data_IF_070228226503
#
_entry.id   IF_070228226503
#
_cell.length_a   1.000
_cell.length_b   1.000
_cell.length_c   1.000
_cell.angle_alpha   90.00
_cell.angle_beta   90.00
_cell.angle_gamma   90.00
#
_symmetry.space_group_name_H-M   'P 1'
#
loop_
_entity.id
_entity.type
_entity.pdbx_description
1 polymer ?
#
# COMPACT_ATOMS: atom_id res chain seq x y z
N UNK A 1 5.83 4.20 14.53
CA UNK A 1 4.15 4.22 14.79
C UNK A 1 3.88 5.19 13.94
N UNK A 2 2.67 5.37 13.15
CA UNK A 2 2.72 6.72 12.77
C UNK A 2 0.63 7.15 13.88
N UNK A 3 0.63 8.45 14.09
CA UNK A 3 0.01 8.54 14.87
C UNK A 3 -1.65 8.68 15.01
N UNK A 4 -2.09 8.27 13.70
CA UNK A 4 -3.72 7.87 13.58
C UNK A 4 -3.45 6.51 13.62
N UNK A 5 -2.80 5.66 14.53
CA UNK A 5 -2.88 4.23 14.78
C UNK A 5 -2.46 3.32 13.13
N UNK A 6 -2.76 3.67 11.74
CA UNK A 6 -2.67 2.98 10.80
C UNK A 6 -1.45 2.46 10.59
N UNK A 7 -0.92 1.49 10.59
CA UNK A 7 0.47 1.20 9.74
C UNK A 7 0.15 1.03 8.87
N UNK A 8 0.75 2.32 8.34
CA UNK A 8 0.44 2.06 6.58
C UNK A 8 1.98 2.36 6.19
N UNK A 9 2.69 1.34 5.53
CA UNK A 9 4.12 1.04 5.00
C UNK A 9 4.02 -0.33 4.30
N UNK A 10 3.58 -1.50 3.72
CA UNK A 10 3.88 -1.94 3.29
C UNK A 10 3.56 -1.74 1.22
N UNK A 11 4.68 -1.22 0.44
CA UNK A 11 4.21 -1.39 -0.87
C UNK A 11 4.32 -2.67 -1.45
N UNK A 12 3.83 -3.10 -2.06
CA UNK A 12 3.41 -4.52 -2.61
C UNK A 12 3.30 -4.85 -4.10
N UNK A 13 4.39 -4.97 -5.08
CA UNK A 13 4.27 -5.01 -6.57
C UNK A 13 2.73 -6.38 -6.39
N UNK A 14 2.01 -5.75 -7.50
CA UNK A 14 1.07 -6.71 -8.16
C UNK A 14 0.98 -6.43 -9.66
N UNK A 15 0.18 -7.22 -10.52
CA UNK A 15 -0.29 -7.37 -11.70
C UNK A 15 -0.08 -5.67 -12.30
N UNK A 16 -0.70 -4.73 -11.46
CA UNK A 16 -0.94 -3.01 -11.83
C UNK A 16 0.45 -2.60 -11.55
N UNK A 17 0.87 -3.27 -11.14
CA UNK A 17 2.09 -2.26 -10.38
C UNK A 17 2.66 -2.27 -9.07
N UNK A 18 3.19 -1.45 -8.18
CA UNK A 18 3.40 -1.36 -7.02
C UNK A 18 2.89 -0.13 -6.47
N UNK A 19 2.02 -0.93 -5.21
CA UNK A 19 1.03 -0.38 -4.40
C UNK A 19 0.95 -0.37 -3.11
N UNK A 20 0.64 1.11 -2.13
CA UNK A 20 0.77 0.45 -0.95
C UNK A 20 -0.27 0.19 -0.36
N UNK A 21 -0.17 -0.73 0.64
CA UNK A 21 -1.48 -1.10 1.51
C UNK A 21 -1.19 -1.04 3.02
N UNK A 22 -2.51 -1.14 3.73
CA UNK A 22 -2.93 -0.49 4.64
C UNK A 22 -2.30 -2.61 5.21
N UNK A 23 -1.30 -2.38 6.76
CA UNK A 23 -1.72 -3.69 7.52
C UNK A 23 -2.60 -4.51 7.47
N UNK A 24 -3.69 -4.43 7.27
CA UNK A 24 -5.05 -5.21 7.80
C UNK A 24 -5.20 -5.80 6.37
N UNK A 25 -4.89 -5.29 5.21
CA UNK A 25 -4.85 -5.74 4.02
C UNK A 25 -4.55 -7.02 3.34
N UNK A 26 -2.88 -7.25 4.34
CA UNK A 26 -2.28 -8.61 3.99
C UNK A 26 -2.56 -9.24 4.75
N UNK A 27 -3.76 -9.05 5.85
CA UNK A 27 -4.09 -10.08 6.87
C UNK A 27 -5.06 -10.73 6.71
N UNK A 28 -5.86 -10.28 5.18
CA UNK A 28 -7.07 -10.47 5.14
C UNK A 28 -7.30 -12.09 4.96
N UNK A 29 -8.47 -12.07 5.00
CA UNK A 29 -8.26 -13.53 4.02
C UNK A 29 -8.32 -14.22 2.70
N UNK A 30 -7.62 -15.18 2.79
CA UNK A 30 -6.98 -15.34 1.23
C UNK A 30 -9.07 -15.53 -0.02
N UNK A 31 -8.24 -15.19 -1.47
CA UNK A 31 -9.32 -15.47 -1.90
C UNK A 31 -10.00 -14.41 -2.21
N UNK A 32 -10.12 -13.41 -1.22
CA UNK A 32 -10.41 -12.26 -1.29
C UNK A 32 -10.49 -10.82 -1.61
N UNK A 33 -11.42 -9.85 -2.18
CA UNK A 33 -10.99 -8.19 -2.64
C UNK A 33 -10.42 -7.94 -1.67
N UNK A 34 -9.35 -6.78 -1.76
CA UNK A 34 -8.34 -5.95 -0.65
C UNK A 34 -8.31 -4.39 -1.39
N UNK A 35 -8.04 -3.39 -1.23
CA UNK A 35 -7.83 -1.92 -1.63
C UNK A 35 -6.28 -1.91 -0.96
N UNK A 36 -5.58 -1.78 -2.35
CA UNK A 36 -4.35 -0.64 -2.62
C UNK A 36 -5.01 1.05 -1.73
N UNK A 37 -4.06 1.76 -1.41
CA UNK A 37 -4.65 3.14 -0.64
C UNK A 37 -5.28 4.00 -1.89
N UNK A 38 -4.52 3.88 -3.13
CA UNK A 38 -5.10 4.13 -4.02
C UNK A 38 -6.51 3.92 -4.37
N UNK A 39 -7.36 3.25 -4.08
CA UNK A 39 -8.44 2.26 -4.46
C UNK A 39 -8.43 1.27 -5.61
N UNK A 40 -7.58 0.21 -5.65
CA UNK A 40 -7.24 0.01 -6.72
C UNK A 40 -8.11 -1.08 -5.93
N UNK A 41 -8.73 -2.27 -6.42
CA UNK A 41 -9.43 -3.70 -5.76
C UNK A 41 -7.93 -4.24 -6.58
N UNK A 42 -7.38 -5.49 -5.60
CA UNK A 42 -6.85 -6.42 -5.49
C UNK A 42 -6.76 -7.75 -4.82
N UNK A 43 -6.75 -8.68 -5.35
CA UNK A 43 -7.02 -10.20 -5.13
C UNK A 43 -5.95 -10.49 -3.67
N UNK A 44 -6.24 -10.59 -2.85
CA UNK A 44 -5.65 -11.22 -1.44
C UNK A 44 -4.71 -12.04 -1.64
N UNK A 45 -5.04 -12.88 -2.63
CA UNK A 45 -3.87 -14.10 -2.94
C UNK A 45 -2.58 -13.59 -3.51
N UNK A 46 -3.02 -12.42 -4.29
CA UNK A 46 -1.73 -11.59 -4.84
C UNK A 46 -0.88 -11.13 -4.40
N UNK A 47 -1.59 -10.12 -3.54
CA UNK A 47 -1.23 -9.45 -2.78
C UNK A 47 -0.35 -9.97 -1.73
N UNK A 48 -0.59 -11.11 -1.03
CA UNK A 48 0.05 -12.27 -0.24
C UNK A 48 0.82 -13.09 -0.68
N UNK A 49 0.78 -13.53 -2.15
CA UNK A 49 2.50 -13.43 -3.05
C UNK A 49 3.81 -13.00 -2.39
N UNK A 50 4.77 -13.91 -2.55
CA UNK A 50 6.44 -13.49 -2.70
C UNK A 50 6.60 -13.20 -4.01
N UNK A 51 6.43 -11.86 -4.06
CA UNK A 51 6.85 -11.26 -5.19
C UNK A 51 8.47 -11.04 -5.58
N UNK A 52 8.44 -11.44 -6.72
CA UNK A 52 10.03 -11.65 -7.11
C UNK A 52 11.00 -10.13 -7.52
N UNK A 53 11.86 -10.10 -7.35
CA UNK A 53 12.96 -9.28 -7.07
C UNK A 53 12.52 -8.10 -8.62
N UNK A 54 12.29 -8.63 -9.49
CA UNK A 54 12.48 -8.27 -10.84
C UNK A 54 11.01 -6.84 -11.25
N UNK A 55 10.64 -8.19 -10.27
CA UNK A 55 8.72 -7.38 -10.32
C UNK A 55 8.65 -5.99 -9.01
N UNK A 56 9.73 -5.65 -8.09
CA UNK A 56 10.21 -4.95 -7.32
C UNK A 56 10.88 -3.96 -8.18
N UNK A 57 12.10 -3.75 -9.33
CA UNK A 57 12.60 -3.55 -9.73
C UNK A 57 12.26 -2.57 -11.06
N UNK A 58 11.05 -3.49 -11.77
CA UNK A 58 10.83 -3.32 -13.12
C UNK A 58 9.01 -2.72 -12.97
N UNK A 59 8.23 -2.94 -11.83
CA UNK A 59 7.22 -2.36 -12.11
C UNK A 59 6.73 -1.33 -11.94
N UNK A 60 5.79 -0.64 -12.18
CA UNK A 60 5.54 1.09 -12.13
C UNK A 60 5.28 1.40 -10.99
N UNK A 61 5.55 2.77 -9.68
CA UNK A 61 5.45 2.59 -8.98
C UNK A 61 3.86 3.32 -8.73
N UNK A 62 2.51 3.49 -8.05
CA UNK A 62 1.27 3.46 -8.16
C UNK A 62 1.60 5.24 -7.57
N UNK A 63 1.40 6.34 -8.35
CA UNK A 63 2.08 7.68 -7.84
C UNK A 63 0.83 8.41 -7.04
N UNK A 64 -0.84 7.92 -6.94
CA UNK A 64 -1.81 8.31 -6.21
C UNK A 64 -1.09 7.32 -4.67
N UNK A 65 -0.72 6.40 -5.22
CA UNK A 65 -0.43 5.96 -3.80
C UNK A 65 0.27 7.25 -3.07
N UNK A 66 1.83 7.60 -3.64
CA UNK A 66 2.26 8.05 -3.13
C UNK A 66 2.06 9.19 -2.53
N UNK A 67 1.28 10.34 -3.14
CA UNK A 67 0.59 11.66 -3.34
C UNK A 67 -0.35 10.87 -1.83
N UNK A 68 -0.76 10.28 -1.60
CA UNK A 68 -1.52 9.83 -0.31
C UNK A 68 -1.16 9.68 0.94
N UNK A 69 0.28 8.85 0.85
CA UNK A 69 0.96 8.59 2.02
C UNK A 69 1.65 10.74 1.89
N UNK A 70 1.95 10.86 1.37
CA UNK A 70 2.73 12.44 0.84
C UNK A 70 1.94 13.26 2.10
N UNK A 71 0.29 13.50 1.48
CA UNK A 71 -0.41 14.18 2.07
C UNK A 71 -0.85 13.33 3.55
N UNK A 72 -0.42 12.53 4.16
CA UNK A 72 -1.09 12.21 5.56
C UNK A 72 0.24 12.47 6.13
N UNK A 73 1.50 12.58 5.79
CA UNK A 73 2.90 12.64 6.61
C UNK A 73 2.84 14.56 7.03
N UNK A 74 2.23 15.45 5.87
CA UNK A 74 2.42 16.16 6.11
C UNK A 74 1.18 17.28 6.53
N UNK A 75 0.36 16.19 7.22
CA UNK A 75 -0.44 16.84 8.09
C UNK A 75 -0.16 16.51 9.12
N UNK A 76 0.79 15.48 9.68
CA UNK A 76 1.41 15.26 10.83
C UNK A 76 2.33 16.61 11.14
N UNK A 77 2.63 17.00 10.57
CA UNK A 77 3.84 18.37 10.90
C UNK A 77 2.79 20.20 11.37
N UNK A 78 1.63 19.96 10.87
CA UNK A 78 1.14 21.18 10.67
C UNK A 78 0.09 21.34 12.19
N UNK A 79 0.51 20.01 13.07
CA UNK A 79 -0.47 20.00 14.45
C UNK A 79 0.74 20.24 15.67
N UNK A 80 1.73 20.67 15.40
CA UNK A 80 3.24 20.79 16.53
C UNK A 80 3.14 21.58 16.49
N UNK A 81 2.52 23.09 16.91
CA UNK A 81 3.45 24.47 16.81
C UNK A 81 2.24 24.41 17.75
#
# INVERSE_FOLDING_TARGET
>A
MRSDGTKVGLWQPVSSGRHAFGVAARQSEPGCATEALCGAEVDTDELQQVADELAWIRGNTCMECWKILAARDGTTSAKSS
#
